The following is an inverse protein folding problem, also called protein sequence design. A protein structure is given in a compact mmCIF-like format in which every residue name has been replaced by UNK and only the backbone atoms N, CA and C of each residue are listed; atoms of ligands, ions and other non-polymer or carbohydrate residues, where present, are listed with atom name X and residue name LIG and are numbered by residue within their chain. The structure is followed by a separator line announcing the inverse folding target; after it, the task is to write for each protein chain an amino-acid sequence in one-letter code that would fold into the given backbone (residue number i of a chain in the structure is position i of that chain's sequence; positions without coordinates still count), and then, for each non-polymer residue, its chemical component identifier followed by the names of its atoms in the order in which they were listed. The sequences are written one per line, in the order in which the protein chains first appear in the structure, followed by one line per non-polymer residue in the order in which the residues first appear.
data_IF_971284234314
#
_entry.id   IF_971284234314
#
_cell.length_a   1.000
_cell.length_b   1.000
_cell.length_c   1.000
_cell.angle_alpha   90.00
_cell.angle_beta   90.00
_cell.angle_gamma   90.00
#
_symmetry.space_group_name_H-M   'P 1'
#
loop_
_entity.id
_entity.type
_entity.pdbx_description
1 polymer ?
#
# COMPACT_ATOMS: atom_id res chain seq x y z
N UNK A 1 -32.44 -21.54 21.72
CA UNK A 1 -30.93 -21.11 22.09
C UNK A 1 -31.01 -19.72 21.10
N UNK A 2 -30.89 -18.56 21.54
CA UNK A 2 -30.86 -17.74 20.77
C UNK A 2 -29.68 -17.41 19.86
N UNK A 3 -30.16 -17.01 18.69
CA UNK A 3 -29.15 -16.54 17.73
C UNK A 3 -28.03 -15.46 18.33
N UNK A 4 -26.79 -15.67 19.08
CA UNK A 4 -26.16 -14.84 19.88
C UNK A 4 -25.68 -13.98 18.63
N UNK A 5 -25.51 -12.87 18.71
CA UNK A 5 -25.52 -11.61 17.66
C UNK A 5 -23.94 -11.84 17.25
N UNK A 6 -23.92 -12.24 16.48
CA UNK A 6 -22.80 -12.30 15.29
C UNK A 6 -22.75 -11.21 14.88
N UNK A 7 -21.77 -10.46 15.76
CA UNK A 7 -21.92 -8.81 15.29
C UNK A 7 -21.39 -8.83 13.80
N UNK A 8 -22.13 -8.25 12.98
CA UNK A 8 -21.25 -7.69 11.59
C UNK A 8 -19.98 -7.31 11.46
N UNK A 9 -19.34 -7.40 10.54
CA UNK A 9 -17.94 -6.91 10.05
C UNK A 9 -18.03 -5.56 10.43
N UNK A 10 -19.31 -4.88 10.53
CA UNK A 10 -19.39 -3.27 10.75
C UNK A 10 -19.39 -2.87 12.25
N UNK A 11 -20.16 -3.56 13.10
CA UNK A 11 -19.83 -3.38 14.43
C UNK A 11 -18.68 -3.67 14.87
N UNK A 12 -17.83 -4.80 14.80
CA UNK A 12 -16.89 -5.18 15.27
C UNK A 12 -15.16 -4.42 14.32
N UNK A 13 -15.34 -3.91 13.60
CA UNK A 13 -14.33 -3.18 12.75
C UNK A 13 -14.37 -1.50 13.56
N UNK A 14 -15.26 -1.09 14.72
CA UNK A 14 -15.03 -0.42 15.02
C UNK A 14 -15.46 -0.62 17.27
N UNK A 15 -15.18 -1.78 16.85
CA UNK A 15 -14.91 -1.93 18.23
C UNK A 15 -13.43 -1.17 19.22
N UNK A 16 -13.28 -1.17 20.38
CA UNK A 16 -12.16 -0.51 21.26
C UNK A 16 -10.80 -1.47 20.86
N UNK A 17 -11.21 -2.78 19.96
CA UNK A 17 -9.73 -3.85 20.27
C UNK A 17 -9.58 -3.34 18.65
N UNK A 18 -10.49 -3.18 17.44
CA UNK A 18 -9.94 -3.18 16.47
C UNK A 18 -9.49 -1.48 15.72
N UNK A 19 -10.05 -0.59 16.44
CA UNK A 19 -9.43 0.63 16.42
C UNK A 19 -8.32 0.82 17.30
N UNK A 20 -8.06 -0.18 18.41
CA UNK A 20 -6.68 -0.12 18.56
C UNK A 20 -5.52 -0.50 17.63
N UNK A 21 -5.81 -1.46 17.17
CA UNK A 21 -4.91 -2.16 15.93
C UNK A 21 -5.02 -1.12 15.10
N UNK A 22 -5.62 -0.44 14.45
CA UNK A 22 -5.84 0.29 13.26
C UNK A 22 -4.60 1.80 13.61
N UNK A 23 -5.06 2.11 15.14
CA UNK A 23 -4.45 3.30 15.40
C UNK A 23 -2.97 2.61 15.69
N UNK A 24 -2.50 1.60 15.69
CA UNK A 24 -1.17 0.98 16.40
C UNK A 24 -0.58 0.49 14.59
N UNK A 25 -1.17 -0.27 13.96
CA UNK A 25 -0.52 -0.07 12.25
C UNK A 25 -0.09 1.29 11.89
N UNK A 26 -1.39 2.45 12.20
CA UNK A 26 -0.79 3.52 11.72
C UNK A 26 0.72 4.06 12.58
N UNK A 27 0.86 4.13 13.81
CA UNK A 27 2.05 4.64 13.88
C UNK A 27 3.04 3.63 13.72
N UNK A 28 3.05 2.71 13.67
CA UNK A 28 4.39 1.77 12.89
C UNK A 28 4.37 1.73 11.73
N UNK A 29 3.47 2.72 10.60
CA UNK A 29 3.46 2.97 9.12
C UNK A 29 4.02 4.23 9.46
N UNK A 30 3.66 5.36 10.01
CA UNK A 30 4.11 6.35 10.01
C UNK A 30 5.89 6.51 10.17
N UNK A 31 6.01 5.38 11.42
CA UNK A 31 7.96 5.34 11.40
C UNK A 31 8.60 4.56 10.41
N UNK A 32 8.05 3.69 9.94
CA UNK A 32 8.78 3.68 8.40
C UNK A 32 8.70 4.42 7.06
N UNK A 33 7.39 5.31 7.28
CA UNK A 33 7.43 5.98 6.25
C UNK A 33 8.33 7.25 6.82
N UNK A 34 8.73 7.43 7.76
CA UNK A 34 9.73 8.78 7.84
C UNK A 34 11.11 8.15 7.70
N UNK A 35 11.18 7.05 7.98
CA UNK A 35 12.81 6.59 7.57
C UNK A 35 13.09 5.98 6.31
N UNK A 36 12.56 6.22 5.54
CA UNK A 36 11.87 6.03 3.91
C UNK A 36 12.50 7.40 3.57
N UNK A 37 11.16 8.42 4.02
CA UNK A 37 11.56 9.65 3.69
C UNK A 37 12.95 9.88 3.67
N UNK A 38 13.57 10.14 4.87
CA UNK A 38 14.65 10.14 5.13
C UNK A 38 15.63 9.99 4.17
N UNK A 39 15.92 8.39 3.69
CA UNK A 39 16.41 8.27 2.61
C UNK A 39 16.15 9.13 1.28
N UNK A 40 15.18 9.36 1.21
CA UNK A 40 14.77 10.27 0.34
C UNK A 40 15.71 11.57 0.02
N UNK A 41 14.90 12.39 0.85
CA UNK A 41 15.87 13.44 1.45
C UNK A 41 17.30 13.54 1.62
N UNK A 42 17.95 12.15 1.95
CA UNK A 42 19.55 12.14 2.01
C UNK A 42 19.90 12.18 0.21
N UNK A 43 18.99 11.34 -0.42
CA UNK A 43 19.82 11.00 -2.04
C UNK A 43 19.22 12.43 -2.56
N UNK A 44 18.75 13.13 -2.15
CA UNK A 44 18.24 14.34 -3.41
C UNK A 44 19.38 15.02 -2.91
N UNK A 45 19.23 15.39 -1.06
CA UNK A 45 20.43 16.57 -0.90
C UNK A 45 22.00 16.44 -1.62
N UNK A 46 22.53 14.63 -1.62
CA UNK A 46 23.55 14.68 -1.94
C UNK A 46 23.62 14.41 -3.68
N UNK A 47 22.54 14.35 -4.14
CA UNK A 47 22.18 14.72 -5.53
C UNK A 47 22.38 16.11 -6.03
N UNK A 48 21.82 17.17 -5.77
CA UNK A 48 21.77 18.16 -5.91
C UNK A 48 23.21 18.66 -5.33
N UNK A 49 23.78 18.99 -3.94
CA UNK A 49 25.60 18.79 -3.37
C UNK A 49 25.97 18.65 -4.73
N UNK A 50 25.93 17.00 -5.56
CA UNK A 50 26.87 16.67 -5.82
C UNK A 50 26.86 17.54 -7.75
N UNK A 51 25.52 17.51 -7.84
CA UNK A 51 25.31 18.27 -9.42
C UNK A 51 25.71 20.18 -8.95
N UNK A 52 25.65 20.41 -7.98
CA UNK A 52 26.21 21.93 -7.70
C UNK A 52 27.97 22.07 -7.44
N UNK A 53 28.34 21.12 -7.07
CA UNK A 53 29.85 20.86 -7.34
C UNK A 53 30.42 20.54 -8.74
N UNK A 54 29.53 20.39 -9.56
CA UNK A 54 30.14 20.29 -11.21
C UNK A 54 30.51 21.45 -11.57
N UNK A 55 29.72 22.46 -11.35
CA UNK A 55 29.77 23.88 -11.54
C UNK A 55 31.54 24.23 -11.51
N UNK A 56 32.14 23.31 -10.44
CA UNK A 56 33.69 23.85 -10.16
C UNK A 56 34.44 22.46 -10.88
N UNK A 57 35.37 22.75 -11.62
CA UNK A 57 35.66 21.78 -12.51
C UNK A 57 36.90 20.89 -11.69
N UNK A 58 37.84 21.22 -10.89
CA UNK A 58 38.01 20.51 -9.57
C UNK A 58 37.68 19.81 -8.68
N UNK A 59 36.18 19.77 -8.39
CA UNK A 59 34.95 19.24 -7.74
C UNK A 59 34.59 18.12 -8.79
N UNK A 60 34.47 18.20 -9.57
CA UNK A 60 33.88 17.17 -10.61
C UNK A 60 34.21 15.16 -10.74
N UNK A 61 35.50 15.21 -10.45
CA UNK A 61 35.57 13.81 -9.89
C UNK A 61 35.25 13.12 -8.62
N UNK A 62 35.11 14.25 -7.79
CA UNK A 62 34.81 13.89 -6.16
C UNK A 62 32.89 14.04 -6.25
N UNK A 63 32.60 14.92 -7.08
CA UNK A 63 31.24 14.48 -7.36
C UNK A 63 30.37 13.39 -7.91
N UNK A 64 31.25 12.39 -8.84
CA UNK A 64 30.97 11.55 -9.40
C UNK A 64 31.24 10.59 -8.16
N UNK A 65 32.15 10.13 -7.80
CA UNK A 65 32.65 9.04 -7.18
C UNK A 65 31.62 9.47 -5.61
N UNK A 66 31.00 10.54 -5.38
CA UNK A 66 30.29 10.54 -4.07
C UNK A 66 29.16 10.17 -4.30
N UNK A 67 28.12 10.10 -5.83
CA UNK A 67 26.69 9.81 -6.23
C UNK A 67 27.32 8.54 -6.55
N UNK A 68 28.80 7.79 -6.88
CA UNK A 68 28.21 6.66 -6.79
C UNK A 68 28.44 5.58 -5.52
N UNK A 69 28.78 6.36 -4.48
CA UNK A 69 29.14 5.78 -3.47
C UNK A 69 27.72 6.14 -2.40
N UNK A 70 27.27 6.88 -2.46
CA UNK A 70 26.00 7.47 -2.05
C UNK A 70 25.09 6.41 -2.08
N UNK A 71 24.87 5.99 -4.05
CA UNK A 71 23.77 5.44 -4.58
C UNK A 71 24.36 3.52 -3.79
N UNK A 72 25.53 3.22 -3.53
CA UNK A 72 25.96 1.98 -3.20
C UNK A 72 25.17 1.87 -1.53
N UNK A 73 25.65 3.31 -0.66
CA UNK A 73 25.03 3.15 0.55
C UNK A 73 23.48 3.12 0.52
N UNK A 74 22.94 4.34 -0.18
CA UNK A 74 21.42 4.06 0.13
C UNK A 74 20.70 2.69 -0.44
N UNK A 75 21.16 2.06 -1.51
CA UNK A 75 20.41 0.91 -2.06
C UNK A 75 20.63 -0.34 -1.37
N UNK A 76 22.17 -0.91 -0.43
CA UNK A 76 22.63 -1.50 -0.07
C UNK A 76 22.20 -1.41 1.71
N UNK A 77 22.99 -0.53 2.24
CA UNK A 77 22.95 0.00 3.64
C UNK A 77 21.54 0.07 4.21
N UNK A 78 20.63 0.73 3.84
CA UNK A 78 19.42 1.24 3.96
C UNK A 78 18.31 0.45 4.69
N UNK A 79 18.32 -0.52 3.37
CA UNK A 79 17.09 -2.08 3.76
C UNK A 79 17.25 -2.45 5.13
N UNK A 80 18.63 -2.61 5.11
CA UNK A 80 19.16 -3.26 6.71
C UNK A 80 18.21 -3.02 7.85
N UNK A 81 17.94 -1.50 7.54
CA UNK A 81 17.79 -0.62 8.96
C UNK A 81 16.48 -0.57 9.11
N UNK A 82 15.49 -0.48 7.51
CA UNK A 82 13.95 -0.27 7.45
C UNK A 82 13.43 -1.90 7.68
N UNK A 83 13.85 -2.87 7.11
CA UNK A 83 13.19 -4.04 7.30
C UNK A 83 11.99 -4.45 8.74
N UNK A 84 12.52 -3.60 9.67
CA UNK A 84 12.02 -4.23 10.66
C UNK A 84 10.40 -3.42 11.54
N UNK A 85 10.76 -2.01 10.81
CA UNK A 85 9.84 -1.07 10.41
C UNK A 85 8.70 -1.94 10.49
N UNK A 86 8.91 -1.81 9.32
CA UNK A 86 7.74 -2.77 7.72
C UNK A 86 6.88 -3.43 8.30
N UNK A 87 7.80 -4.63 8.71
CA UNK A 87 6.86 -6.03 9.54
C UNK A 87 5.94 -5.78 10.14
N UNK A 88 5.95 -4.83 11.26
CA UNK A 88 5.52 -4.52 12.22
C UNK A 88 3.89 -3.88 12.20
N UNK A 89 3.93 -2.94 11.20
CA UNK A 89 2.81 -2.50 10.71
C UNK A 89 2.15 -3.29 10.02
N UNK A 90 2.31 -4.59 9.01
CA UNK A 90 1.68 -5.42 8.42
C UNK A 90 1.40 -6.35 9.07
N UNK A 91 2.39 -6.60 10.22
CA UNK A 91 1.08 -7.89 10.95
C UNK A 91 0.19 -7.03 12.08
N UNK A 92 0.46 -5.83 12.03
CA UNK A 92 -0.66 -5.04 12.81
C UNK A 92 -2.34 -4.80 11.89
N UNK A 93 -2.15 -5.37 10.46
CA UNK A 93 -2.54 -4.51 9.58
C UNK A 93 -3.22 -6.42 9.57
N UNK A 94 -2.83 -7.58 9.83
CA UNK A 94 -2.71 -9.02 9.20
C UNK A 94 -3.85 -9.69 10.78
N UNK A 95 -3.56 -8.93 11.74
CA UNK A 95 -4.39 -8.87 13.13
C UNK A 95 -5.92 -8.67 13.11
N UNK A 96 -5.68 -7.18 12.53
CA UNK A 96 -6.85 -6.27 12.40
C UNK A 96 -7.87 -7.40 11.33
N UNK A 97 -7.35 -7.82 10.05
CA UNK A 97 -8.11 -8.42 9.14
C UNK A 97 -8.49 -9.61 9.34
N UNK A 98 -7.90 -10.30 10.06
CA UNK A 98 -7.82 -11.86 10.63
C UNK A 98 -8.73 -11.93 12.02
N UNK A 99 -8.65 -10.79 12.36
CA UNK A 99 -9.60 -10.91 13.74
C UNK A 99 -11.18 -10.51 13.64
N UNK A 100 -11.13 -9.46 12.36
CA UNK A 100 -12.55 -8.61 11.84
C UNK A 100 -13.28 -10.03 10.99
N UNK A 101 -12.57 -10.65 9.60
CA UNK A 101 -12.81 -11.74 8.69
C UNK A 101 -13.32 -12.87 10.02
N UNK A 102 -12.56 -13.22 10.92
CA UNK A 102 -12.47 -14.15 11.83
C UNK A 102 -11.51 -15.90 10.92
N UNK A 103 -10.64 -15.17 10.67
CA UNK A 103 -9.83 -15.96 9.64
C UNK A 103 -8.54 -16.43 10.64
N UNK A 104 -8.18 -17.65 10.64
CA UNK A 104 -7.05 -18.71 11.20
C UNK A 104 -6.35 -17.94 10.84
N UNK A 105 -5.21 -17.52 12.34
CA UNK A 105 -4.04 -16.88 11.90
C UNK A 105 -2.75 -17.99 11.27
N UNK A 106 -2.04 -17.20 10.03
CA UNK A 106 -1.06 -18.54 9.56
C UNK A 106 0.11 -17.80 10.37
N UNK A 107 1.03 -18.91 11.05
CA UNK A 107 2.11 -19.13 11.91
C UNK A 107 3.51 -18.73 10.88
N UNK A 108 3.18 -19.27 9.69
CA UNK A 108 4.27 -18.82 8.59
C UNK A 108 4.54 -17.41 8.27
N UNK A 109 3.91 -16.52 8.71
CA UNK A 109 3.65 -15.35 8.27
C UNK A 109 4.69 -14.61 9.07
N UNK A 110 4.69 -14.86 10.52
CA UNK A 110 5.64 -14.31 12.20
C UNK A 110 4.82 -14.80 12.87
N UNK A 111 5.03 -13.57 13.81
CA UNK A 111 4.13 -13.84 15.29
C UNK A 111 3.05 -13.20 15.71
N UNK A 112 2.01 -13.26 16.33
CA UNK A 112 1.17 -11.67 16.60
C UNK A 112 1.74 -11.15 17.34
N UNK A 113 1.64 -9.75 17.32
CA UNK A 113 2.26 -8.81 17.98
C UNK A 113 1.16 -8.54 19.51
N UNK A 114 2.40 -8.47 20.34
CA UNK A 114 1.68 -9.36 21.78
C UNK A 114 0.84 -7.84 22.29
N UNK A 115 -0.18 -8.14 22.71
CA UNK A 115 -1.57 -6.74 23.60
C UNK A 115 -0.49 -5.27 23.85
N UNK A 116 0.03 -5.54 24.68
CA UNK A 116 1.25 -4.35 25.45
C UNK A 116 1.93 -3.80 24.48
N UNK A 117 2.04 -4.29 23.33
CA UNK A 117 2.90 -3.50 22.48
C UNK A 117 1.81 -2.59 21.13
N UNK A 118 0.76 -3.31 21.08
CA UNK A 118 -0.45 -2.78 20.29
C UNK A 118 -0.79 -1.70 21.06
N UNK A 119 -1.22 -1.04 22.54
CA UNK A 119 -1.40 -0.39 23.68
C UNK A 119 -0.45 0.67 23.54
N UNK A 120 0.68 -0.05 23.54
CA UNK A 120 1.92 1.36 23.63
C UNK A 120 1.71 2.08 22.38
N UNK A 121 2.26 1.09 21.22
CA UNK A 121 2.00 2.09 19.71
C UNK A 121 0.53 2.64 19.84
N UNK A 122 -0.73 2.29 19.62
CA UNK A 122 -2.23 2.93 20.02
C UNK A 122 -1.75 4.22 20.65
N UNK A 123 -1.52 4.14 21.98
CA UNK A 123 -1.55 5.43 22.85
C UNK A 123 -0.35 6.90 22.07
N UNK A 124 0.56 6.58 20.94
CA UNK A 124 1.40 7.42 20.04
C UNK A 124 0.04 8.14 18.94
N UNK A 125 -0.55 7.47 18.62
CA UNK A 125 -1.61 7.76 18.06
C UNK A 125 -2.05 8.72 18.14
N UNK A 126 -1.80 10.24 17.08
CA UNK A 126 -2.29 12.11 17.10
C UNK A 126 -3.37 11.96 16.50
N UNK A 127 -3.71 11.34 14.83
CA UNK A 127 -4.77 11.36 14.39
C UNK A 127 -6.45 11.05 14.56
N UNK A 128 -7.15 11.81 14.07
CA UNK A 128 -8.92 11.43 14.20
C UNK A 128 -8.93 9.60 14.41
N UNK A 129 -9.88 9.24 15.06
CA UNK A 129 -10.53 8.20 14.72
C UNK A 129 -10.56 7.27 14.24
N UNK A 130 -10.19 6.17 13.23
CA UNK A 130 -10.36 6.01 12.58
C UNK A 130 -11.90 4.69 12.34
N UNK A 131 -12.70 5.21 12.41
CA UNK A 131 -14.19 4.39 11.93
C UNK A 131 -14.48 3.98 10.66
N UNK A 132 -15.60 2.72 10.43
CA UNK A 132 -15.72 2.25 9.42
C UNK A 132 -14.49 2.70 8.25
N UNK A 133 -13.55 1.66 8.52
CA UNK A 133 -12.29 1.27 7.72
C UNK A 133 -12.98 0.37 6.71
N UNK A 134 -13.58 -0.53 6.78
CA UNK A 134 -14.32 -1.23 5.78
C UNK A 134 -15.71 -0.61 5.50
N UNK A 135 -16.04 -0.99 3.67
CA UNK A 135 -17.48 -0.39 3.87
C UNK A 135 -18.76 -0.90 4.45
N UNK A 136 -19.89 -0.61 4.52
CA UNK A 136 -20.59 -1.12 4.92
C UNK A 136 -21.21 -2.39 4.26
N UNK A 137 -21.34 -3.61 5.02
CA UNK A 137 -22.06 -4.78 4.33
C UNK A 137 -22.61 -5.62 5.13
N UNK A 138 -23.57 -4.42 5.77
CA UNK A 138 -24.67 -5.24 6.49
C UNK A 138 -25.41 -5.96 5.40
N UNK A 139 -26.54 -6.95 5.83
CA UNK A 139 -27.07 -7.40 4.77
C UNK A 139 -26.64 -8.71 3.88
N UNK A 140 -25.45 -8.98 3.50
CA UNK A 140 -24.81 -9.41 2.44
C UNK A 140 -23.86 -11.04 3.53
N UNK A 141 -24.48 -11.92 3.29
CA UNK A 141 -23.74 -13.41 3.93
C UNK A 141 -22.92 -13.61 3.89
N UNK A 142 -21.65 -14.11 5.23
CA UNK A 142 -20.76 -14.87 4.65
C UNK A 142 -20.27 -15.73 3.69
N UNK A 143 -19.56 -15.87 2.90
CA UNK A 143 -18.24 -15.64 2.54
C UNK A 143 -18.08 -14.17 1.54
N UNK A 144 -19.25 -13.59 1.43
CA UNK A 144 -19.28 -13.06 -0.27
C UNK A 144 -18.60 -11.21 0.66
N UNK A 145 -18.91 -11.00 1.80
CA UNK A 145 -18.95 -10.01 3.03
C UNK A 145 -17.77 -9.64 2.82
N UNK A 146 -16.69 -10.69 3.51
CA UNK A 146 -15.87 -10.51 3.74
C UNK A 146 -14.38 -10.78 2.18
N UNK A 147 -15.11 -11.19 1.27
CA UNK A 147 -14.60 -11.51 0.14
C UNK A 147 -14.89 -9.97 -0.29
N UNK A 148 -16.06 -9.00 -0.60
CA UNK A 148 -16.02 -7.69 -0.76
C UNK A 148 -15.28 -6.62 0.28
N UNK A 149 -14.95 -7.21 1.12
CA UNK A 149 -14.02 -6.06 2.16
C UNK A 149 -12.45 -6.03 2.02
N UNK A 150 -11.97 -7.83 1.48
CA UNK A 150 -10.78 -7.91 1.00
C UNK A 150 -10.53 -7.01 -0.46
N UNK A 151 -11.48 -7.42 -1.04
CA UNK A 151 -11.35 -6.64 -2.75
C UNK A 151 -11.20 -5.05 -2.07
N UNK A 152 -11.79 -4.84 -1.74
CA UNK A 152 -11.62 -3.55 -1.13
C UNK A 152 -10.61 -2.63 -0.78
N UNK A 153 -9.74 -3.91 0.01
CA UNK A 153 -8.60 -3.39 0.24
C UNK A 153 -7.77 -3.23 -1.23
N UNK A 154 -7.75 -4.11 -2.07
CA UNK A 154 -6.90 -4.12 -3.09
C UNK A 154 -6.96 -3.04 -3.92
N UNK A 155 -7.96 -2.71 -4.09
CA UNK A 155 -8.35 -1.41 -4.70
C UNK A 155 -7.92 -0.36 -4.51
N UNK A 156 -7.96 -0.35 -3.46
CA UNK A 156 -7.77 1.52 -2.74
C UNK A 156 -5.92 1.18 -2.87
N UNK A 157 -5.26 0.21 -2.46
CA UNK A 157 -3.98 0.11 -3.03
C UNK A 157 -3.11 0.46 -4.02
N UNK A 158 -3.70 -0.39 -5.04
CA UNK A 158 -3.71 -0.58 -6.42
C UNK A 158 -3.62 0.76 -7.05
N UNK A 159 -4.99 1.58 -6.84
CA UNK A 159 -4.58 2.47 -7.68
C UNK A 159 -3.74 3.99 -6.83
N UNK A 160 -3.64 4.05 -5.55
CA UNK A 160 -2.45 4.76 -5.31
C UNK A 160 -1.26 4.38 -5.63
N UNK A 161 -0.84 3.52 -5.57
CA UNK A 161 0.29 2.91 -5.96
C UNK A 161 0.86 3.27 -7.76
N UNK A 162 -0.28 2.88 -8.37
CA UNK A 162 -0.23 3.45 -9.47
C UNK A 162 -0.40 5.11 -9.88
N UNK A 163 -1.22 5.89 -8.98
CA UNK A 163 -0.96 7.31 -9.14
C UNK A 163 0.54 7.30 -8.53
N UNK A 164 1.23 7.23 -7.92
CA UNK A 164 2.33 7.52 -7.34
C UNK A 164 3.54 7.08 -8.28
N UNK A 165 3.42 5.94 -8.70
CA UNK A 165 4.19 5.70 -10.56
C UNK A 165 3.91 6.89 -11.35
N UNK A 166 3.06 7.26 -11.23
CA UNK A 166 2.73 8.35 -12.75
C UNK A 166 3.83 9.52 -12.23
N UNK A 167 3.79 9.48 -11.16
CA UNK A 167 4.49 10.92 -10.54
C UNK A 167 6.49 10.81 -10.28
N UNK A 168 6.62 9.44 -10.11
CA UNK A 168 7.83 9.26 -10.15
C UNK A 168 8.47 9.20 -12.36
N UNK A 169 7.72 8.94 -12.83
CA UNK A 169 7.50 8.95 -14.62
C UNK A 169 7.83 10.39 -14.94
N UNK A 170 6.75 10.51 -14.25
CA UNK A 170 7.21 12.60 -14.94
C UNK A 170 8.06 12.72 -13.82
N UNK A 171 8.37 12.97 -12.51
CA UNK A 171 10.08 13.63 -12.10
C UNK A 171 11.28 12.58 -12.40
N UNK A 172 11.25 11.93 -13.18
CA UNK A 172 12.23 11.31 -13.71
C UNK A 172 12.82 11.63 -15.10
N UNK A 173 11.27 11.81 -15.90
CA UNK A 173 11.56 12.42 -17.60
C UNK A 173 11.64 14.26 -17.08
N UNK A 174 11.36 14.64 -16.23
CA UNK A 174 11.95 15.87 -16.13
C UNK A 174 12.98 16.07 -15.62
N UNK A 175 13.49 15.11 -14.35
CA UNK A 175 14.75 15.10 -14.41
C UNK A 175 16.22 14.76 -15.44
N UNK A 176 15.55 13.91 -16.46
CA UNK A 176 16.37 13.08 -17.79
C UNK A 176 16.49 14.85 -18.74
N UNK A 177 15.14 15.34 -18.87
CA UNK A 177 14.77 16.38 -19.66
C UNK A 177 15.88 17.83 -19.22
N UNK A 178 16.10 18.23 -18.03
CA UNK A 178 17.24 19.12 -17.38
C UNK A 178 18.45 18.80 -17.70
N UNK A 179 18.69 17.32 -17.36
CA UNK A 179 20.34 16.79 -17.98
C UNK A 179 20.64 17.22 -19.23
N UNK A 180 19.58 16.71 -20.24
CA UNK A 180 19.79 16.37 -21.52
C UNK A 180 19.74 17.98 -21.81
N UNK A 181 19.07 19.30 -21.36
CA UNK A 181 18.78 20.90 -21.59
C UNK A 181 20.14 21.39 -21.38
N UNK A 182 20.88 20.76 -20.78
CA UNK A 182 22.27 21.40 -19.58
C UNK A 182 23.19 21.28 -20.74
N UNK A 183 23.31 19.65 -20.93
CA UNK A 183 23.91 19.58 -21.45
C UNK A 183 23.62 19.79 -22.77
N UNK A 184 23.21 20.21 -23.73
CA UNK A 184 23.24 21.12 -24.82
C UNK A 184 23.50 22.18 -25.10
N UNK A 185 23.05 23.02 -24.32
CA UNK A 185 23.31 24.11 -23.96
C UNK A 185 25.05 23.95 -23.93
N UNK A 186 25.43 23.28 -23.13
CA UNK A 186 27.40 23.34 -22.61
C UNK A 186 27.88 22.49 -23.79
N UNK A 187 27.15 22.15 -24.62
CA UNK A 187 27.80 21.73 -25.89
C UNK A 187 28.68 20.35 -25.28
N UNK A 188 27.72 19.86 -24.62
CA UNK A 188 28.74 18.10 -23.68
C UNK A 188 28.35 17.01 -24.48
N UNK A 189 29.64 16.26 -24.54
CA UNK A 189 29.28 14.95 -25.15
C UNK A 189 28.61 13.84 -24.64
N UNK A 190 28.43 13.27 -25.22
CA UNK A 190 27.29 12.12 -24.55
C UNK A 190 27.74 11.55 -23.10
N UNK A 191 29.24 11.16 -23.28
CA UNK A 191 29.62 10.57 -21.93
C UNK A 191 29.78 11.80 -20.87
N UNK A 192 30.08 13.16 -21.60
CA UNK A 192 29.89 14.11 -20.37
C UNK A 192 28.96 14.10 -19.33
N UNK A 193 27.50 14.10 -20.15
CA UNK A 193 26.33 13.74 -20.07
C UNK A 193 26.37 12.95 -18.76
N UNK A 194 26.68 11.57 -19.40
CA UNK A 194 26.68 10.19 -18.36
C UNK A 194 27.31 10.61 -17.50
N UNK A 195 28.48 10.96 -17.10
CA UNK A 195 29.74 11.06 -15.69
C UNK A 195 29.41 12.53 -15.65
N UNK A 196 28.95 13.48 -15.85
CA UNK A 196 28.81 14.98 -15.01
C UNK A 196 27.66 15.51 -14.47
N UNK A 197 26.36 14.15 -15.53
CA UNK A 197 24.93 14.63 -14.88
C UNK A 197 24.35 13.63 -14.19
N UNK A 198 24.47 12.34 -15.23
CA UNK A 198 24.02 10.99 -14.22
C UNK A 198 24.61 10.63 -12.83
N UNK A 199 25.82 10.28 -13.45
CA UNK A 199 26.48 9.31 -12.27
C UNK A 199 26.71 10.37 -11.04
N UNK A 200 26.55 11.80 -10.61
CA UNK A 200 25.99 12.20 -9.60
C UNK A 200 25.17 12.62 -8.97
N UNK A 201 23.87 12.14 -9.75
CA UNK A 201 22.41 12.13 -9.13
C UNK A 201 22.05 10.66 -9.15
N UNK A 202 22.75 9.29 -9.90
CA UNK A 202 22.55 7.87 -9.21
C UNK A 202 21.83 8.13 -8.07
N UNK A 203 22.35 8.62 -6.72
CA UNK A 203 21.62 8.34 -5.70
C UNK A 203 19.56 8.04 -5.50
N UNK A 204 19.48 9.57 -6.33
CA UNK A 204 18.04 10.06 -6.33
C UNK A 204 17.14 9.35 -7.45
N UNK A 205 17.66 9.20 -9.13
CA UNK A 205 17.52 8.66 -10.07
C UNK A 205 16.90 7.07 -9.88
N UNK A 206 18.47 6.14 -9.22
CA UNK A 206 18.34 5.06 -9.03
C UNK A 206 16.83 4.32 -8.03
N UNK A 207 17.18 5.64 -6.83
CA UNK A 207 15.89 5.50 -5.95
C UNK A 207 14.61 5.31 -6.46
N UNK A 208 14.24 6.55 -7.05
CA UNK A 208 12.97 6.70 -8.20
C UNK A 208 12.53 5.38 -8.82
N UNK A 209 13.63 4.92 -9.80
CA UNK A 209 13.79 3.82 -10.49
C UNK A 209 13.04 2.71 -10.10
N UNK A 210 13.49 2.48 -9.05
CA UNK A 210 13.39 0.86 -8.11
C UNK A 210 11.82 0.97 -7.47
N UNK A 211 11.38 2.25 -6.84
CA UNK A 211 10.43 2.74 -6.19
C UNK A 211 9.66 2.96 -7.18
N UNK A 212 9.63 2.81 -8.57
CA UNK A 212 8.57 3.30 -9.99
C UNK A 212 8.32 1.40 -10.24
N UNK A 213 9.30 0.51 -10.28
CA UNK A 213 9.23 -0.57 -11.07
C UNK A 213 8.50 -1.62 -9.75
N UNK A 214 8.76 -1.47 -8.32
CA UNK A 214 8.50 -1.86 -7.51
C UNK A 214 6.55 -1.53 -7.42
N UNK A 215 6.53 -0.34 -7.27
CA UNK A 215 4.88 0.34 -7.18
C UNK A 215 4.09 -0.07 -8.25
N UNK A 216 4.52 -0.26 -9.60
CA UNK A 216 3.69 -0.98 -10.61
C UNK A 216 3.65 -2.23 -10.54
N UNK A 217 4.52 -3.08 -10.20
CA UNK A 217 4.81 -4.55 -9.43
C UNK A 217 3.97 -4.80 -8.78
N UNK A 218 3.56 -4.07 -7.32
CA UNK A 218 2.79 -4.25 -6.52
C UNK A 218 1.32 -4.26 -6.68
N UNK A 219 1.48 -3.26 -7.64
CA UNK A 219 -0.19 -2.66 -8.53
C UNK A 219 -0.52 -3.80 -9.22
N UNK A 220 0.08 -3.93 -10.43
CA UNK A 220 -0.37 -5.33 -11.02
C UNK A 220 -0.75 -6.73 -10.07
N UNK A 221 0.08 -6.86 -9.33
CA UNK A 221 -0.09 -8.07 -8.82
C UNK A 221 -1.70 -8.05 -8.19
N UNK A 222 -1.77 -7.00 -7.34
CA UNK A 222 -2.97 -6.54 -6.76
C UNK A 222 -4.84 -6.30 -7.71
N UNK A 223 -3.93 -5.32 -8.85
CA UNK A 223 -4.86 -5.77 -9.92
C UNK A 223 -5.24 -6.80 -10.43
N UNK A 224 -4.14 -7.64 -10.39
CA UNK A 224 -4.83 -9.23 -11.16
C UNK A 224 -5.15 -10.07 -9.89
N UNK A 225 -5.15 -9.66 -8.62
CA UNK A 225 -5.75 -10.76 -7.66
C UNK A 225 -7.52 -10.17 -7.26
N UNK A 226 -7.32 -8.65 -7.28
CA UNK A 226 -9.02 -7.69 -7.34
C UNK A 226 -9.89 -8.48 -8.74
N UNK A 227 -9.18 -8.66 -10.03
CA UNK A 227 -9.89 -9.10 -11.34
C UNK A 227 -10.61 -10.46 -11.10
N UNK A 228 -9.54 -11.41 -10.28
CA UNK A 228 -10.04 -12.77 -10.12
C UNK A 228 -11.23 -12.54 -9.01
N UNK A 229 -11.44 -11.59 -8.01
CA UNK A 229 -12.28 -11.78 -6.82
C UNK A 229 -13.59 -11.35 -7.96
N UNK A 230 -13.84 -10.35 -8.85
CA UNK A 230 -14.88 -9.64 -9.32
C UNK A 230 -15.42 -10.56 -10.55
N UNK A 231 -14.59 -11.20 -10.80
CA UNK A 231 -15.03 -12.27 -11.95
C UNK A 231 -15.65 -13.59 -10.78
N UNK A 232 -15.42 -13.69 -9.48
CA UNK A 232 -15.71 -14.69 -8.47
C UNK A 232 -16.84 -14.11 -8.34
N UNK A 233 -17.28 -12.89 -7.70
CA UNK A 233 -18.19 -12.00 -7.08
C UNK A 233 -19.16 -11.93 -8.50
N UNK A 234 -19.17 -11.34 -9.68
CA UNK A 234 -20.12 -11.59 -10.71
C UNK A 234 -20.59 -12.29 -10.95
N UNK A 235 -20.46 -13.85 -10.93
CA UNK A 235 -20.51 -14.95 -10.95
C UNK A 235 -21.58 -15.73 -9.97
N UNK A 236 -21.61 -14.33 -8.71
CA UNK A 236 -22.80 -15.01 -7.58
C UNK A 236 -24.08 -14.22 -7.27
N UNK A 237 -25.27 -14.41 -7.49
CA UNK A 237 -26.39 -14.05 -7.12
C UNK A 237 -27.23 -14.84 -6.26
N UNK A 238 -28.10 -14.29 -5.68
CA UNK A 238 -29.00 -14.76 -5.02
C UNK A 238 -29.96 -16.02 -5.74
N UNK A 239 -30.19 -16.35 -6.86
CA UNK A 239 -30.14 -17.27 -7.19
C UNK A 239 -29.55 -18.03 -8.21
N UNK A 240 -28.21 -17.49 -8.47
CA UNK A 240 -27.26 -18.43 -8.50
C UNK A 240 -25.99 -19.18 -7.58
N UNK A 241 -25.88 -18.50 -6.25
CA UNK A 241 -25.65 -19.02 -5.06
C UNK A 241 -25.81 -20.73 -4.89
N UNK A 242 -24.85 -21.41 -4.57
CA UNK A 242 -24.67 -22.52 -4.36
C UNK A 242 -23.86 -22.70 -2.46
N UNK A 243 -23.76 -23.75 -1.81
CA UNK A 243 -23.08 -24.01 -1.07
C UNK A 243 -21.90 -24.43 -1.36
N UNK A 244 -21.67 -25.17 -2.46
CA UNK A 244 -20.17 -25.63 -3.27
C UNK A 244 -19.57 -24.24 -3.06
N UNK A 245 -20.06 -22.94 -3.95
CA UNK A 245 -19.39 -21.85 -4.49
C UNK A 245 -19.22 -21.15 -3.27
N UNK A 246 -19.68 -21.24 -1.99
CA UNK A 246 -19.33 -20.75 -0.89
C UNK A 246 -18.53 -20.94 0.00
N UNK A 247 -18.43 -22.60 -0.05
CA UNK A 247 -17.54 -23.22 0.55
C UNK A 247 -15.97 -22.85 0.05
N UNK A 248 -16.16 -22.87 -1.72
CA UNK A 248 -14.82 -22.40 -2.57
C UNK A 248 -14.16 -21.07 -1.66
N UNK A 249 -15.30 -19.95 -1.77
CA UNK A 249 -14.78 -18.36 -1.35
C UNK A 249 -14.51 -18.55 0.21
N UNK A 250 -14.91 -19.69 1.08
CA UNK A 250 -14.30 -20.07 2.59
C UNK A 250 -13.02 -19.90 2.23
N UNK A 251 -12.52 -21.35 1.38
CA UNK A 251 -11.66 -21.79 1.72
C UNK A 251 -10.44 -20.50 1.01
N UNK A 252 -10.70 -19.89 -0.11
CA UNK A 252 -10.09 -18.66 -0.83
C UNK A 252 -9.93 -17.40 -0.12
N UNK A 253 -10.33 -17.20 1.42
CA UNK A 253 -10.37 -16.44 2.68
C UNK A 253 -8.76 -16.10 3.09
N UNK A 254 -8.44 -17.34 3.52
CA UNK A 254 -7.05 -17.38 4.20
C UNK A 254 -6.06 -17.09 2.99
N UNK A 255 -6.07 -17.69 2.09
CA UNK A 255 -5.44 -17.58 0.94
C UNK A 255 -4.71 -16.53 0.23
N UNK A 256 -6.32 -15.89 -0.01
CA UNK A 256 -6.06 -14.49 -0.74
C UNK A 256 -5.36 -13.47 0.98
N UNK A 257 -6.01 -13.49 1.89
CA UNK A 257 -5.27 -12.74 3.04
C UNK A 257 -4.00 -12.84 2.97
N UNK A 258 -3.42 -14.24 2.54
CA UNK A 258 -2.21 -14.74 2.85
C UNK A 258 -1.28 -13.71 1.69
N UNK A 259 -1.81 -13.41 0.32
CA UNK A 259 -1.29 -12.63 -0.68
C UNK A 259 -0.94 -11.29 -0.63
N UNK A 260 -2.39 -11.15 0.22
CA UNK A 260 -2.64 -8.91 0.61
C UNK A 260 -1.35 -9.09 1.68
N UNK A 261 -1.08 -9.86 2.85
CA UNK A 261 -0.19 -9.88 3.65
C UNK A 261 0.98 -9.93 2.63
N UNK A 262 1.61 -10.43 1.79
CA UNK A 262 2.73 -10.56 1.44
C UNK A 262 2.76 -9.43 0.56
N UNK A 263 1.93 -8.71 -0.17
CA UNK A 263 2.11 -7.50 -1.34
C UNK A 263 2.22 -6.65 -0.33
N UNK A 264 2.00 -6.40 0.54
CA UNK A 264 2.03 -5.27 2.16
C UNK A 264 3.70 -5.41 2.37
N UNK A 265 3.97 -6.46 2.97
CA UNK A 265 5.51 -6.95 2.64
C UNK A 265 6.38 -6.35 1.78
N UNK A 266 6.23 -6.62 0.66
CA UNK A 266 6.97 -5.94 -0.59
C UNK A 266 6.66 -4.88 -0.67
N UNK A 267 5.83 -3.86 -0.31
CA UNK A 267 5.69 -2.54 -0.59
C UNK A 267 6.64 -1.18 -0.54
N UNK A 268 6.79 -0.58 -1.35
CA UNK A 268 7.72 0.67 -1.78
C UNK A 268 6.52 1.66 -0.86
N UNK A 269 6.82 2.15 0.22
CA UNK A 269 5.77 2.76 0.89
C UNK A 269 5.49 4.24 0.00
N UNK A 270 4.28 4.65 0.06
CA UNK A 270 3.69 5.65 -1.05
C UNK A 270 3.40 6.97 0.23
N UNK A 271 4.18 7.76 0.15
CA UNK A 271 4.26 9.13 0.73
C UNK A 271 2.46 9.41 1.74
N UNK A 272 2.12 9.43 3.11
CA UNK A 272 0.72 9.89 3.69
C UNK A 272 -0.05 11.21 3.14
N UNK A 273 1.44 12.13 2.75
CA UNK A 273 0.42 13.32 2.18
C UNK A 273 -0.20 13.35 0.42
N UNK A 274 0.11 12.33 -0.06
CA UNK A 274 -0.25 11.89 -1.32
C UNK A 274 -1.53 10.71 -1.05
N UNK A 275 -1.18 10.19 -0.38
CA UNK A 275 -2.46 9.27 0.11
C UNK A 275 -3.62 10.51 0.77
N UNK A 276 -3.48 11.18 1.46
CA UNK A 276 -4.75 11.64 1.78
C UNK A 276 -5.68 12.81 0.49
N UNK A 277 -4.87 13.01 -0.04
CA UNK A 277 -5.22 14.02 -1.13
C UNK A 277 -5.56 13.70 -2.63
N UNK A 278 -5.66 12.08 -2.38
CA UNK A 278 -6.32 11.10 -3.58
C UNK A 278 -8.05 10.53 -2.60
N UNK A 279 -7.93 10.90 -1.18
CA UNK A 279 -8.62 9.86 -0.09
C UNK A 279 -10.38 10.07 -0.70
N UNK A 280 -10.59 11.53 -0.64
CA UNK A 280 -12.24 11.79 -1.00
C UNK A 280 -12.67 11.35 -2.77
N UNK A 281 -11.33 11.42 -3.68
CA UNK A 281 -12.16 10.62 -4.72
C UNK A 281 -12.14 9.39 -4.79
N UNK A 282 -11.39 8.20 -4.34
CA UNK A 282 -11.78 7.14 -4.12
C UNK A 282 -12.68 6.48 -2.94
N UNK A 283 -12.95 7.09 -2.14
CA UNK A 283 -14.15 6.83 -1.15
C UNK A 283 -15.43 6.72 -1.69
N UNK A 284 -15.60 8.01 -2.43
CA UNK A 284 -17.03 8.54 -3.54
C UNK A 284 -17.41 7.34 -4.38
N UNK A 285 -16.47 6.43 -5.16
CA UNK A 285 -16.28 5.86 -6.23
C UNK A 285 -16.49 3.93 -5.90
N UNK A 286 -16.08 3.94 -4.67
CA UNK A 286 -16.26 2.61 -4.01
C UNK A 286 -17.50 2.54 -3.51
N UNK A 287 -18.08 3.77 -2.69
CA UNK A 287 -19.44 3.69 -2.03
C UNK A 287 -20.52 3.48 -2.89
N UNK A 288 -20.41 3.23 -4.16
CA UNK A 288 -21.40 3.58 -5.12
C UNK A 288 -21.35 2.07 -5.35
N UNK A 289 -19.89 1.30 -6.15
CA UNK A 289 -20.16 -0.19 -5.99
C UNK A 289 -20.12 -0.55 -5.45
N UNK A 290 -20.54 -0.34 -3.76
CA UNK A 290 -20.73 -1.14 -2.63
C UNK A 290 -22.26 -1.68 -2.57
N UNK A 291 -22.46 0.16 -2.64
CA UNK A 291 -23.96 0.37 -2.69
C UNK A 291 -24.99 -0.52 -3.91
N UNK A 292 -24.33 -0.52 -4.74
CA UNK A 292 -24.70 -1.22 -6.46
C UNK A 292 -24.69 -2.92 -5.83
N UNK A 293 -23.68 -3.48 -5.51
CA UNK A 293 -23.74 -4.86 -4.68
C UNK A 293 -24.80 -4.74 -3.48
N UNK A 294 -25.14 -4.35 -2.40
CA UNK A 294 -26.20 -4.08 -1.71
C UNK A 294 -27.39 -3.96 -2.17
N UNK A 295 -27.69 -3.43 -3.56
CA UNK A 295 -29.34 -3.37 -4.00
C UNK A 295 -29.85 -4.99 -4.64
N UNK A 296 -28.47 -5.60 -5.17
CA UNK A 296 -28.60 -7.12 -5.60
C UNK A 296 -28.93 -7.63 -4.62
N UNK A 297 -28.24 -7.96 -3.38
CA UNK A 297 -28.46 -8.76 -2.08
C UNK A 297 -29.33 -8.78 -1.31
N UNK A 298 -29.94 -7.14 -1.44
CA UNK A 298 -30.77 -6.77 -0.16
C UNK A 298 -32.17 -6.30 -0.80
N UNK A 299 -32.37 -6.23 -2.08
CA UNK A 299 -33.77 -6.47 -2.83
C UNK A 299 -34.43 -7.79 -2.95
N UNK A 300 -33.48 -8.59 -2.99
CA UNK A 300 -33.84 -10.10 -2.75
C UNK A 300 -34.34 -10.71 -1.98
N UNK A 301 -33.92 -10.24 -0.81
CA UNK A 301 -34.12 -10.38 0.54
C UNK A 301 -35.60 -10.10 1.13
N UNK A 302 -35.71 -8.93 0.64
CA UNK A 302 -37.31 -8.27 1.06
C UNK A 302 -38.22 -8.56 -0.13
N UNK A 303 -38.08 -9.16 -1.70
CA UNK A 303 -39.09 -10.08 -2.27
C UNK A 303 -39.20 -11.94 -1.86
N UNK A 304 -38.07 -12.16 -1.28
CA UNK A 304 -38.60 -13.45 -0.27
C UNK A 304 -39.15 -13.62 0.95
N UNK A 305 -39.42 -12.48 0.81
CA UNK A 305 -39.66 -11.96 2.75
C UNK A 305 -41.36 -11.85 2.49
N UNK A 306 -41.76 -11.94 1.38
CA UNK A 306 -43.35 -11.30 0.99
C UNK A 306 -44.07 -12.43 0.36
N UNK A 307 -43.28 -13.29 -0.18
CA UNK A 307 -43.83 -14.39 -0.85
C UNK A 307 -43.85 -15.59 0.24
#
# INVERSE_FOLDING_TARGET
MTPDSVQSINDRQNDAEHIRLLHAADVEHAQAQHVESARWLVAFIVSVASLAAILIPDLRPTAVITGVIATFLTETVWPFVTKNFNNRAVLLQEQFDTSLFKLSWNPDLGRRVPMVHIVDSAKKYAGDEKRNWYLDVRGIPSPIAETLCQRENLIWDADQREAWAWRLVVGLAAWLGIGLIISLAAQWFVWQLLVWYVAPTLPAASLALRSLLQQRSVARTKTDLRERIDETLQSLTPETVSQHKLDELTEALRLRQDKIFRSRLDSARVPDRFYNRLRDRFETNHQIEAEHFKSIWVDERDRRKGD
#
